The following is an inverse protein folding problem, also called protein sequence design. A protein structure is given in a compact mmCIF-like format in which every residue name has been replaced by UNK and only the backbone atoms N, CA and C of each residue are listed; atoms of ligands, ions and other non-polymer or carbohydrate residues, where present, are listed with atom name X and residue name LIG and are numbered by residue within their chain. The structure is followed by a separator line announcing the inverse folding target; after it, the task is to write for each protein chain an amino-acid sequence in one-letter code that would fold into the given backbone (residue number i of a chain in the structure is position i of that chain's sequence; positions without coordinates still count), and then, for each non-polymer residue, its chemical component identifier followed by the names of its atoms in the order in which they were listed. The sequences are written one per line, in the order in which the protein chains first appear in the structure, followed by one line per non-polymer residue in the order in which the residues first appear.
data_IF_597799358895
#
_entry.id   IF_597799358895
#
_cell.length_a   1.000
_cell.length_b   1.000
_cell.length_c   1.000
_cell.angle_alpha   90.00
_cell.angle_beta   90.00
_cell.angle_gamma   90.00
#
_symmetry.space_group_name_H-M   'P 1'
#
loop_
_entity.id
_entity.type
_entity.pdbx_description
1 polymer ?
#
# COMPACT_ATOMS: atom_id res chain seq x y z
N UNK A 1 -29.13 -8.83 5.00
CA UNK A 1 -28.94 -9.30 3.53
C UNK A 1 -28.07 -10.67 4.02
N UNK A 2 -28.09 -12.24 3.90
CA UNK A 2 -27.42 -12.74 3.88
C UNK A 2 -26.55 -12.81 2.65
N UNK A 3 -25.18 -12.85 3.17
CA UNK A 3 -24.06 -12.71 2.11
C UNK A 3 -24.15 -14.06 0.94
N UNK A 4 -24.55 -14.14 -0.27
CA UNK A 4 -24.72 -15.40 -1.23
C UNK A 4 -22.87 -15.89 -0.93
N UNK A 5 -23.07 -17.12 -0.78
CA UNK A 5 -21.88 -18.19 -0.87
C UNK A 5 -21.00 -17.57 -2.12
N UNK A 6 -19.68 -17.34 -1.62
CA UNK A 6 -18.50 -17.54 -2.71
C UNK A 6 -17.39 -18.97 -2.71
N UNK A 7 -16.97 -19.60 -3.83
CA UNK A 7 -16.58 -20.40 -4.25
C UNK A 7 -15.16 -20.01 -5.11
N UNK A 8 -13.82 -19.66 -5.17
CA UNK A 8 -12.70 -19.60 -5.75
C UNK A 8 -12.10 -20.14 -5.96
N UNK A 9 -11.54 -20.89 -7.12
CA UNK A 9 -10.83 -22.03 -7.63
C UNK A 9 -9.70 -21.61 -8.45
N UNK A 10 -8.71 -22.23 -8.53
CA UNK A 10 -7.43 -21.93 -9.56
C UNK A 10 -7.60 -23.12 -10.38
N UNK A 11 -7.88 -22.40 -11.93
CA UNK A 11 -7.60 -22.95 -13.16
C UNK A 11 -6.74 -22.90 -14.06
N UNK A 12 -6.13 -24.18 -15.03
CA UNK A 12 -5.50 -24.29 -15.88
C UNK A 12 -6.08 -22.87 -17.05
N UNK A 13 -5.04 -23.03 -18.00
CA UNK A 13 -5.50 -22.68 -19.44
C UNK A 13 -6.65 -23.21 -20.38
N UNK A 14 -6.11 -24.45 -20.24
CA UNK A 14 -7.25 -25.77 -20.81
C UNK A 14 -8.44 -26.02 -20.06
N UNK A 15 -8.79 -25.77 -18.82
CA UNK A 15 -9.90 -25.66 -18.08
C UNK A 15 -10.09 -24.35 -18.35
N UNK A 16 -9.77 -23.22 -18.18
CA UNK A 16 -10.48 -22.67 -18.79
C UNK A 16 -11.26 -22.43 -20.02
N UNK A 17 -10.68 -22.90 -20.64
CA UNK A 17 -10.97 -23.10 -22.53
C UNK A 17 -12.55 -23.87 -22.30
N UNK A 18 -12.51 -25.00 -21.81
CA UNK A 18 -13.77 -25.51 -20.93
C UNK A 18 -14.65 -25.47 -20.71
N UNK A 19 -14.75 -24.66 -19.47
CA UNK A 19 -15.49 -23.35 -18.63
C UNK A 19 -15.74 -22.47 -19.39
N UNK A 20 -15.05 -21.87 -20.34
CA UNK A 20 -15.61 -20.68 -21.28
C UNK A 20 -16.94 -21.57 -22.46
N UNK A 21 -16.50 -22.68 -23.00
CA UNK A 21 -16.99 -23.30 -23.82
C UNK A 21 -18.48 -24.00 -22.87
N UNK A 22 -18.31 -24.20 -21.73
CA UNK A 22 -19.46 -24.54 -21.42
C UNK A 22 -20.91 -23.58 -20.84
N UNK A 23 -20.19 -21.97 -20.42
CA UNK A 23 -20.65 -21.41 -20.36
C UNK A 23 -21.28 -20.23 -20.89
N UNK A 24 -20.80 -20.65 -22.32
CA UNK A 24 -20.79 -19.64 -23.69
C UNK A 24 -21.99 -19.11 -23.88
N UNK A 25 -22.91 -20.05 -23.74
CA UNK A 25 -24.43 -19.11 -24.05
C UNK A 25 -25.01 -18.02 -22.61
N UNK A 26 -24.65 -18.09 -21.57
CA UNK A 26 -24.58 -17.52 -20.12
C UNK A 26 -23.97 -16.11 -19.82
N UNK A 27 -22.66 -15.99 -21.00
CA UNK A 27 -21.69 -15.10 -21.15
C UNK A 27 -22.54 -13.44 -21.23
N UNK A 28 -21.60 -13.18 -20.16
CA UNK A 28 -22.23 -11.46 -20.73
C UNK A 28 -20.67 -10.58 -20.54
N UNK A 29 -20.67 -9.28 -21.26
CA UNK A 29 -19.90 -8.30 -20.92
C UNK A 29 -19.04 -8.05 -19.78
N UNK A 30 -18.22 -7.57 -19.27
CA UNK A 30 -17.73 -7.11 -17.75
C UNK A 30 -16.90 -6.01 -18.35
N UNK A 31 -17.09 -4.94 -17.64
CA UNK A 31 -16.38 -3.80 -17.48
C UNK A 31 -15.15 -3.90 -17.26
N UNK A 32 -14.59 -4.69 -16.49
CA UNK A 32 -13.60 -4.68 -15.36
C UNK A 32 -12.48 -5.18 -16.54
N UNK A 33 -11.27 -4.82 -16.27
CA UNK A 33 -10.51 -5.04 -17.67
C UNK A 33 -9.73 -6.48 -17.26
N UNK A 34 -9.90 -7.12 -15.82
CA UNK A 34 -8.69 -8.13 -15.50
C UNK A 34 -9.85 -8.93 -15.46
N UNK A 35 -11.07 -9.10 -15.87
CA UNK A 35 -12.12 -10.13 -16.11
C UNK A 35 -11.56 -10.60 -17.53
N UNK A 36 -11.46 -11.85 -17.86
CA UNK A 36 -11.57 -12.57 -19.11
C UNK A 36 -12.68 -13.27 -19.34
N UNK A 37 -13.33 -13.44 -18.20
CA UNK A 37 -14.45 -13.87 -19.15
C UNK A 37 -15.85 -13.76 -17.77
N UNK A 38 -17.41 -13.49 -17.98
CA UNK A 38 -18.18 -13.76 -17.10
C UNK A 38 -19.22 -14.05 -17.78
N UNK A 39 -20.01 -15.05 -16.88
CA UNK A 39 -21.30 -15.40 -17.13
C UNK A 39 -22.08 -15.65 -16.07
N UNK A 40 -23.77 -15.79 -16.04
CA UNK A 40 -25.09 -15.90 -15.08
C UNK A 40 -25.74 -16.57 -15.58
N UNK A 41 -25.28 -18.17 -15.11
CA UNK A 41 -25.91 -19.63 -14.78
C UNK A 41 -26.68 -19.85 -13.74
N UNK A 42 -27.93 -20.10 -13.87
CA UNK A 42 -28.84 -20.48 -12.76
C UNK A 42 -28.18 -19.66 -11.22
N UNK A 43 -28.64 -18.71 -11.00
CA UNK A 43 -28.84 -17.18 -10.57
C UNK A 43 -27.09 -17.60 -9.95
N UNK A 44 -25.89 -18.41 -10.35
CA UNK A 44 -24.88 -18.08 -9.75
C UNK A 44 -23.88 -17.42 -10.82
N UNK A 45 -23.30 -16.09 -11.02
CA UNK A 45 -22.25 -15.11 -11.25
C UNK A 45 -20.83 -16.26 -11.38
N UNK A 46 -20.66 -16.59 -12.35
CA UNK A 46 -18.98 -17.23 -12.53
C UNK A 46 -18.18 -16.01 -13.05
N UNK A 47 -16.88 -15.73 -12.57
CA UNK A 47 -16.32 -14.09 -13.38
C UNK A 47 -14.58 -15.73 -13.20
N UNK A 48 -13.78 -15.13 -14.72
CA UNK A 48 -12.98 -15.09 -14.28
C UNK A 48 -11.26 -13.98 -14.74
N UNK A 49 -11.01 -14.14 -13.88
CA UNK A 49 -9.93 -13.30 -13.58
C UNK A 49 -7.95 -13.99 -14.12
N UNK A 50 -7.53 -13.47 -14.91
CA UNK A 50 -6.38 -13.12 -15.11
C UNK A 50 -5.17 -13.19 -13.99
N UNK A 51 -4.32 -13.95 -13.55
CA UNK A 51 -3.73 -14.42 -12.64
C UNK A 51 -2.08 -14.67 -13.41
N UNK A 52 -1.10 -14.35 -12.71
CA UNK A 52 0.34 -14.21 -12.84
C UNK A 52 0.90 -15.84 -12.86
N UNK A 53 1.49 -16.08 -13.97
CA UNK A 53 1.99 -17.61 -13.34
C UNK A 53 1.60 -18.47 -14.39
N UNK A 54 0.20 -18.15 -15.13
CA UNK A 54 -0.09 -18.95 -15.99
C UNK A 54 -1.33 -20.09 -15.36
N UNK A 55 -1.96 -19.80 -14.63
CA UNK A 55 -3.31 -19.93 -14.16
C UNK A 55 -4.35 -18.81 -14.28
N UNK A 56 -5.63 -19.29 -13.89
CA UNK A 56 -6.45 -18.35 -13.86
C UNK A 56 -7.37 -18.51 -12.78
N UNK A 57 -8.14 -17.61 -12.28
CA UNK A 57 -8.85 -17.80 -11.19
C UNK A 57 -10.23 -17.56 -11.56
N UNK A 58 -11.13 -18.60 -11.26
CA UNK A 58 -12.43 -18.94 -11.03
C UNK A 58 -13.02 -18.45 -10.28
N UNK A 59 -14.15 -17.23 -9.95
CA UNK A 59 -14.78 -17.23 -8.60
C UNK A 59 -16.79 -17.81 -9.08
N UNK A 60 -16.88 -18.10 -8.41
CA UNK A 60 -18.80 -18.78 -8.54
C UNK A 60 -19.49 -17.78 -7.04
N UNK A 61 -20.48 -17.32 -7.09
CA UNK A 61 -21.19 -16.52 -6.68
C UNK A 61 -22.71 -17.04 -6.28
N UNK A 62 -23.12 -17.56 -5.76
CA UNK A 62 -24.30 -17.76 -5.56
C UNK A 62 -24.93 -19.17 -4.87
N UNK A 63 -25.93 -19.29 -4.20
CA UNK A 63 -26.70 -20.33 -3.50
C UNK A 63 -25.87 -22.02 -3.55
N UNK A 64 -25.88 -22.08 -4.95
CA UNK A 64 -25.63 -23.49 -5.62
C UNK A 64 -23.68 -23.42 -5.76
N UNK A 65 -23.36 -22.41 -5.66
CA UNK A 65 -21.88 -21.83 -6.21
C UNK A 65 -20.79 -23.29 -5.89
N UNK A 66 -21.17 -23.62 -4.63
CA UNK A 66 -20.30 -24.62 -4.16
C UNK A 66 -20.57 -25.72 -5.10
N UNK A 67 -21.15 -26.04 -5.63
CA UNK A 67 -21.89 -27.70 -6.38
C UNK A 67 -21.46 -27.26 -7.87
N UNK A 68 -21.70 -26.48 -8.19
CA UNK A 68 -21.19 -25.32 -9.85
C UNK A 68 -19.54 -25.78 -9.45
N UNK A 69 -19.03 -25.18 -8.65
CA UNK A 69 -17.72 -24.94 -8.84
C UNK A 69 -17.00 -26.44 -8.35
N UNK A 70 -17.57 -27.51 -7.69
CA UNK A 70 -16.73 -28.68 -7.92
C UNK A 70 -17.13 -29.43 -9.49
N UNK A 71 -17.71 -29.27 -10.30
CA UNK A 71 -17.71 -29.43 -11.62
C UNK A 71 -15.98 -29.69 -12.29
N UNK A 72 -15.52 -28.52 -11.92
CA UNK A 72 -14.01 -27.42 -12.68
C UNK A 72 -12.92 -27.96 -11.47
N UNK A 73 -13.29 -28.38 -10.13
CA UNK A 73 -12.28 -28.26 -9.11
C UNK A 73 -12.76 -29.43 -7.65
N UNK A 74 -12.84 -30.56 -7.70
CA UNK A 74 -13.29 -31.27 -7.03
C UNK A 74 -13.03 -30.83 -5.64
N UNK A 75 -12.24 -29.95 -5.10
CA UNK A 75 -11.28 -30.00 -3.76
C UNK A 75 -11.93 -28.55 -3.43
N UNK A 76 -12.68 -28.26 -4.26
CA UNK A 76 -13.72 -26.18 -4.65
C UNK A 76 -14.11 -26.45 -2.86
N UNK A 77 -14.45 -25.63 -2.22
CA UNK A 77 -14.88 -25.11 -0.94
C UNK A 77 -15.42 -23.66 -0.74
N UNK A 78 -16.27 -23.32 0.18
CA UNK A 78 -16.73 -22.31 0.09
C UNK A 78 -16.09 -21.38 0.56
N UNK A 79 -15.40 -19.96 0.39
CA UNK A 79 -13.97 -19.39 0.76
C UNK A 79 -15.23 -18.40 1.98
N UNK A 80 -14.77 -18.94 3.29
CA UNK A 80 -15.12 -18.86 4.44
C UNK A 80 -14.80 -17.33 4.21
N UNK A 81 -15.69 -16.40 4.83
CA UNK A 81 -15.43 -15.34 4.99
C UNK A 81 -14.28 -14.73 6.41
N UNK A 82 -12.79 -14.37 5.28
CA UNK A 82 -12.25 -13.84 6.70
C UNK A 82 -12.72 -13.36 7.81
N UNK A 83 -12.61 -13.96 9.46
CA UNK A 83 -13.03 -13.43 10.33
C UNK A 83 -12.23 -12.12 10.23
N UNK A 84 -13.07 -11.13 10.34
CA UNK A 84 -12.34 -10.02 10.38
C UNK A 84 -11.94 -9.85 11.93
N UNK A 85 -10.70 -9.97 12.28
CA UNK A 85 -9.67 -10.48 13.49
C UNK A 85 -10.08 -8.54 13.87
N UNK A 86 -10.97 -8.19 14.75
CA UNK A 86 -11.07 -7.03 15.23
C UNK A 86 -9.20 -6.99 15.95
N UNK A 87 -8.95 -5.69 15.04
CA UNK A 87 -7.55 -5.06 14.47
C UNK A 87 -7.66 -4.60 16.11
N UNK A 88 -7.17 -5.05 17.36
CA UNK A 88 -7.06 -4.03 18.74
C UNK A 88 -5.83 -3.91 18.43
N UNK A 89 -5.13 -2.05 18.90
CA UNK A 89 -4.49 -2.24 19.32
C UNK A 89 -3.66 -2.84 20.47
N UNK A 90 -2.43 -3.53 20.50
CA UNK A 90 -1.52 -4.63 21.66
C UNK A 90 -0.59 -3.44 22.40
N UNK A 91 -0.40 -2.15 22.19
CA UNK A 91 0.38 -1.67 23.15
C UNK A 91 -0.26 -0.09 23.59
N UNK A 92 -0.36 -0.30 24.74
CA UNK A 92 -1.01 1.23 25.58
C UNK A 92 0.24 1.80 26.43
N UNK A 93 1.07 1.49 26.34
CA UNK A 93 2.47 2.19 26.90
C UNK A 93 2.89 3.30 25.68
N UNK A 94 3.83 4.07 26.54
CA UNK A 94 4.42 5.36 25.85
C UNK A 94 5.37 4.45 24.67
N UNK A 95 5.14 4.95 23.27
CA UNK A 95 5.39 4.06 22.62
C UNK A 95 6.18 4.99 21.21
N UNK A 96 7.17 4.57 20.40
CA UNK A 96 7.76 5.07 18.95
C UNK A 96 7.51 4.26 17.79
N UNK A 97 7.04 4.79 16.61
CA UNK A 97 6.74 3.54 15.19
C UNK A 97 6.72 4.72 14.32
N UNK A 98 7.07 3.88 13.09
CA UNK A 98 7.29 4.13 12.11
C UNK A 98 6.30 3.62 10.60
N UNK A 99 6.25 4.26 9.55
CA UNK A 99 5.72 4.21 8.25
C UNK A 99 5.85 5.09 7.39
N UNK A 100 5.70 4.84 5.84
CA UNK A 100 6.41 5.52 5.23
C UNK A 100 4.84 5.41 3.99
N UNK A 101 4.76 5.91 3.11
CA UNK A 101 3.89 6.48 1.99
C UNK A 101 5.00 7.10 0.25
N UNK A 102 4.31 6.74 -0.47
CA UNK A 102 4.54 7.04 -1.99
C UNK A 102 5.55 6.43 -2.59
N UNK A 103 5.58 4.49 -1.94
CA UNK A 103 6.38 3.97 -2.77
C UNK A 103 5.71 2.61 -3.67
N UNK A 104 4.42 3.29 -3.75
CA UNK A 104 3.53 2.87 -4.75
C UNK A 104 3.27 4.00 -5.71
N UNK A 105 3.72 5.03 -5.72
CA UNK A 105 3.47 6.10 -6.41
C UNK A 105 4.43 6.23 -7.29
N UNK A 106 4.04 6.82 -8.57
CA UNK A 106 4.99 6.72 -9.78
C UNK A 106 5.60 8.48 -9.60
N UNK A 107 4.49 9.14 -9.36
CA UNK A 107 4.49 10.42 -9.19
C UNK A 107 5.05 10.90 -7.55
N UNK A 108 5.80 12.36 -7.37
CA UNK A 108 5.69 12.54 -5.76
C UNK A 108 7.06 11.77 -5.06
N UNK A 109 6.91 12.92 -3.66
CA UNK A 109 8.44 12.13 -3.42
C UNK A 109 7.79 10.54 -2.13
N UNK A 110 9.12 10.34 -1.67
CA UNK A 110 8.87 8.68 -0.50
C UNK A 110 8.97 9.74 1.10
N UNK A 111 8.18 9.41 1.65
CA UNK A 111 8.11 10.51 2.78
C UNK A 111 7.71 9.34 3.62
N UNK A 112 8.89 9.26 5.06
CA UNK A 112 8.40 8.14 6.19
C UNK A 112 8.55 9.09 7.21
N UNK A 113 7.50 8.43 8.36
CA UNK A 113 7.17 8.98 9.36
C UNK A 113 7.52 8.21 10.29
N UNK A 114 8.38 8.62 11.53
CA UNK A 114 8.23 8.14 12.72
C UNK A 114 7.29 9.41 14.38
N UNK A 115 6.68 8.07 14.59
CA UNK A 115 5.61 9.21 15.45
C UNK A 115 6.08 8.24 17.17
N UNK A 116 5.92 9.68 18.01
CA UNK A 116 5.77 9.10 19.61
C UNK A 116 4.68 9.87 19.93
N UNK A 117 4.09 8.28 20.43
CA UNK A 117 2.83 7.89 21.17
C UNK A 117 2.47 8.47 22.64
N UNK A 118 2.51 9.29 23.51
CA UNK A 118 2.50 8.96 25.26
C UNK A 118 1.07 7.93 25.26
N UNK A 119 1.21 7.10 25.97
CA UNK A 119 0.13 6.45 26.51
C UNK A 119 -1.33 7.01 27.25
N UNK A 120 -1.09 8.53 27.70
CA UNK A 120 -2.44 8.98 27.98
C UNK A 120 -2.96 9.80 26.95
N UNK A 121 -2.48 9.43 25.37
CA UNK A 121 -3.30 10.33 24.72
C UNK A 121 -3.81 9.11 23.43
N UNK A 122 -3.33 8.06 23.95
CA UNK A 122 -4.15 6.41 23.10
C UNK A 122 -5.79 6.74 22.93
N UNK A 123 -6.70 6.78 24.39
CA UNK A 123 -7.91 7.07 24.15
C UNK A 123 -8.84 7.97 23.92
N UNK A 124 -7.65 9.25 23.46
CA UNK A 124 -7.72 10.30 22.50
C UNK A 124 -7.86 9.99 20.83
N UNK A 125 -6.91 9.13 20.54
CA UNK A 125 -6.72 9.01 19.43
C UNK A 125 -7.83 7.85 19.00
N UNK A 126 -8.13 7.01 19.57
CA UNK A 126 -9.37 5.99 19.19
C UNK A 126 -10.90 6.65 19.28
N UNK A 127 -11.19 7.91 19.94
CA UNK A 127 -11.97 8.62 19.60
C UNK A 127 -11.54 9.18 18.15
N UNK A 128 -10.93 9.82 18.04
CA UNK A 128 -10.58 10.45 16.76
C UNK A 128 -10.09 9.40 15.59
N UNK A 129 -10.91 8.36 15.76
CA UNK A 129 -10.96 7.37 14.70
C UNK A 129 -9.37 6.53 13.91
N UNK A 130 -8.54 6.59 14.42
CA UNK A 130 -7.11 6.67 14.09
C UNK A 130 -7.02 5.57 13.96
N UNK A 131 -7.66 4.53 14.87
CA UNK A 131 -7.26 2.69 14.81
C UNK A 131 -7.83 1.97 13.54
N UNK A 132 -8.70 2.89 12.47
CA UNK A 132 -9.41 2.80 11.40
C UNK A 132 -8.42 3.48 10.01
N UNK A 133 -7.35 3.67 10.52
CA UNK A 133 -6.81 4.33 9.60
C UNK A 133 -6.32 4.69 8.43
N UNK A 134 -6.78 2.90 7.67
CA UNK A 134 -7.14 1.94 6.28
C UNK A 134 -8.10 2.68 5.76
N UNK A 135 -9.71 3.07 6.25
CA UNK A 135 -10.55 3.06 5.81
C UNK A 135 -10.69 4.98 6.10
N UNK A 136 -9.52 5.74 6.15
CA UNK A 136 -10.12 7.41 6.30
C UNK A 136 -9.61 7.31 4.58
N UNK A 137 -10.31 8.35 4.36
CA UNK A 137 -10.50 8.93 2.89
C UNK A 137 -9.29 9.87 3.34
N UNK A 138 -9.05 10.77 1.60
CA UNK A 138 -7.80 11.88 2.12
C UNK A 138 -8.51 13.04 2.20
N UNK A 139 -9.01 13.39 2.06
CA UNK A 139 -9.90 14.51 3.29
C UNK A 139 -9.81 14.59 4.81
N UNK A 140 -10.43 13.17 5.38
CA UNK A 140 -10.38 13.03 5.79
C UNK A 140 -8.94 12.78 6.97
N UNK A 141 -7.85 12.25 6.13
CA UNK A 141 -6.36 12.25 6.62
C UNK A 141 -5.81 13.93 6.60
N UNK A 142 -6.44 14.70 5.35
CA UNK A 142 -6.33 16.39 5.80
C UNK A 142 -6.88 16.92 7.03
N UNK A 143 -8.19 16.50 7.01
CA UNK A 143 -8.34 17.52 8.35
C UNK A 143 -7.51 16.82 9.49
N UNK A 144 -7.18 15.40 10.06
CA UNK A 144 -7.01 14.80 10.83
C UNK A 144 -5.07 14.84 11.23
N UNK A 145 -4.77 15.04 10.12
CA UNK A 145 -3.42 15.05 9.84
C UNK A 145 -2.06 16.20 10.93
N UNK A 146 -3.18 17.66 10.51
CA UNK A 146 -2.63 18.83 11.46
C UNK A 146 -2.86 18.40 12.53
N UNK A 147 -4.54 17.70 13.40
CA UNK A 147 -4.44 17.61 14.42
C UNK A 147 -3.49 16.62 15.21
N UNK A 148 -3.05 15.20 14.95
CA UNK A 148 -2.21 14.39 15.16
C UNK A 148 -0.42 15.11 15.41
N UNK A 149 -0.32 15.65 13.93
CA UNK A 149 1.00 16.57 14.33
C UNK A 149 1.28 17.71 15.37
N UNK A 150 0.03 18.25 16.17
CA UNK A 150 0.01 19.40 17.43
C UNK A 150 0.45 18.02 18.71
N UNK A 151 -0.72 16.91 18.89
CA UNK A 151 -0.45 15.92 19.52
C UNK A 151 0.15 15.30 20.11
N UNK A 152 1.18 14.86 18.61
CA UNK A 152 1.92 13.60 18.69
C UNK A 152 3.21 14.57 19.05
N UNK A 153 4.67 14.11 19.20
CA UNK A 153 5.93 14.28 18.67
C UNK A 153 6.08 13.76 17.27
N UNK A 154 6.59 13.88 16.39
CA UNK A 154 7.24 12.67 15.01
C UNK A 154 8.29 13.32 14.60
N UNK A 155 9.19 12.57 14.12
CA UNK A 155 10.34 13.18 12.74
C UNK A 155 9.68 13.11 10.97
N UNK A 156 9.69 13.83 10.40
CA UNK A 156 9.30 13.29 9.05
C UNK A 156 10.58 13.46 8.34
N UNK A 157 10.76 12.86 7.53
CA UNK A 157 11.98 12.59 6.39
C UNK A 157 10.75 12.55 5.18
N UNK A 158 11.47 13.52 4.32
CA UNK A 158 10.79 13.51 2.74
C UNK A 158 12.02 13.68 1.97
N UNK A 159 11.96 12.43 0.84
CA UNK A 159 12.71 12.64 -0.05
C UNK A 159 12.36 12.51 -1.79
N UNK A 160 12.77 14.05 -1.60
CA UNK A 160 12.20 13.99 -3.38
C UNK A 160 12.67 13.59 -4.46
N UNK A 161 11.84 13.13 -5.84
CA UNK A 161 11.92 12.72 -6.70
C UNK A 161 13.57 12.69 -6.86
N UNK A 162 13.96 14.17 -7.18
CA UNK A 162 15.61 14.00 -7.85
C UNK A 162 16.85 13.82 -6.93
N UNK A 163 16.28 13.98 -5.96
CA UNK A 163 17.10 12.79 -4.56
C UNK A 163 16.99 11.36 -5.00
N UNK A 164 15.92 11.07 -4.73
CA UNK A 164 15.26 9.62 -4.93
C UNK A 164 16.29 9.20 -6.06
N UNK A 165 16.13 9.64 -7.28
CA UNK A 165 16.87 9.23 -8.62
C UNK A 165 17.98 9.15 -8.58
N UNK A 166 19.10 10.51 -7.75
CA UNK A 166 20.50 10.20 -7.43
C UNK A 166 21.10 9.07 -6.87
N UNK A 167 20.19 8.64 -5.60
CA UNK A 167 20.50 7.70 -5.45
C UNK A 167 20.21 6.36 -5.77
N UNK A 168 19.30 6.41 -6.62
CA UNK A 168 18.86 5.10 -7.35
C UNK A 168 19.91 4.67 -8.63
N UNK A 169 20.32 6.01 -9.08
CA UNK A 169 21.93 5.49 -10.18
C UNK A 169 22.60 5.78 -9.45
N UNK A 170 23.71 6.00 -7.79
CA UNK A 170 24.17 5.36 -7.06
C UNK A 170 24.28 4.09 -6.52
N UNK A 171 22.88 2.71 -7.36
CA UNK A 171 23.15 1.79 -7.10
C UNK A 171 21.82 1.06 -5.56
N UNK A 172 21.21 2.34 -4.70
CA UNK A 172 20.36 1.69 -3.90
C UNK A 172 19.37 1.40 -4.49
N UNK A 173 18.39 0.88 -3.89
CA UNK A 173 16.96 0.55 -4.31
C UNK A 173 16.01 1.09 -3.33
N UNK A 174 15.02 1.42 -3.78
CA UNK A 174 13.65 1.00 -2.85
C UNK A 174 13.70 0.79 -1.78
N UNK A 175 13.64 -0.49 -1.43
CA UNK A 175 13.50 -0.82 0.32
C UNK A 175 14.92 -0.42 1.08
N UNK A 176 16.21 -0.44 0.14
CA UNK A 176 17.38 0.58 1.04
C UNK A 176 16.81 2.06 1.80
N UNK A 177 16.43 2.28 0.64
CA UNK A 177 16.14 3.75 1.03
C UNK A 177 15.51 3.91 1.64
N UNK A 178 14.14 2.94 2.02
CA UNK A 178 13.18 2.77 3.16
C UNK A 178 13.74 2.15 4.06
N UNK A 179 14.47 1.79 4.22
CA UNK A 179 15.32 1.01 5.34
C UNK A 179 15.82 2.41 6.27
N UNK A 180 16.67 2.78 5.63
CA UNK A 180 17.79 4.46 6.54
C UNK A 180 16.95 5.10 6.83
N UNK A 181 15.87 5.64 5.50
CA UNK A 181 14.50 6.43 6.45
C UNK A 181 14.31 6.16 7.47
N UNK A 182 13.74 4.90 7.81
CA UNK A 182 12.75 4.61 9.15
C UNK A 182 13.96 4.68 10.20
N UNK A 183 15.49 3.79 9.62
CA UNK A 183 15.87 3.84 11.02
C UNK A 183 16.31 5.34 11.47
N UNK A 184 16.74 6.45 10.35
CA UNK A 184 16.58 7.68 10.70
C UNK A 184 15.55 8.86 11.16
N UNK A 185 14.60 8.07 10.90
CA UNK A 185 13.41 8.75 11.31
C UNK A 185 13.36 8.43 13.26
N UNK A 186 13.35 7.07 13.02
CA UNK A 186 13.00 6.42 14.63
C UNK A 186 14.54 6.94 15.26
N UNK A 187 15.64 7.14 14.62
CA UNK A 187 16.91 7.35 15.66
C UNK A 187 16.63 8.91 16.45
N UNK A 188 15.75 9.82 15.24
CA UNK A 188 15.66 11.17 15.74
C UNK A 188 14.84 11.52 16.88
N UNK A 189 14.16 10.47 17.28
CA UNK A 189 12.66 10.35 18.40
C UNK A 189 13.91 9.76 19.48
N UNK A 190 14.04 8.53 19.23
CA UNK A 190 14.96 7.50 20.45
C UNK A 190 15.88 8.52 21.26
N UNK A 191 17.03 9.28 20.43
CA UNK A 191 17.55 9.97 21.04
C UNK A 191 16.64 11.09 21.99
N UNK A 192 16.07 11.35 21.35
CA UNK A 192 14.85 12.68 22.09
C UNK A 192 14.47 12.31 23.44
N UNK A 193 14.18 10.86 23.21
CA UNK A 193 13.13 10.35 24.36
C UNK A 193 13.80 8.56 24.18
N UNK A 194 14.68 8.56 25.23
CA UNK A 194 15.43 7.30 25.23
C UNK A 194 14.88 6.58 26.37
N UNK A 195 14.27 6.72 27.06
CA UNK A 195 13.06 6.52 28.21
C UNK A 195 12.33 5.10 27.41
N UNK A 196 12.22 5.49 25.88
CA UNK A 196 11.02 4.68 25.52
C UNK A 196 11.41 3.31 24.48
N UNK A 197 11.07 2.19 25.21
CA UNK A 197 11.66 0.96 24.54
C UNK A 197 11.24 0.30 23.78
N UNK A 198 9.41 0.56 23.66
CA UNK A 198 8.29 0.06 22.73
C UNK A 198 8.37 0.63 21.29
N UNK A 199 9.69 0.18 20.05
CA UNK A 199 9.94 0.94 18.78
C UNK A 199 9.24 -0.10 18.56
N UNK A 200 7.94 0.44 17.36
CA UNK A 200 7.37 -0.35 16.13
C UNK A 200 7.45 0.04 14.77
N UNK A 201 7.96 -0.94 14.16
CA UNK A 201 8.27 -0.56 12.49
C UNK A 201 6.69 -1.65 11.19
N UNK A 202 5.75 -0.85 10.80
CA UNK A 202 5.23 -1.80 9.49
C UNK A 202 6.26 -2.52 9.32
N UNK A 203 6.27 -4.29 9.00
CA UNK A 203 7.22 -4.67 8.31
C UNK A 203 6.66 -4.93 7.16
N UNK A 204 8.05 -4.16 5.98
CA UNK A 204 8.43 -3.82 4.33
C UNK A 204 8.70 -5.38 3.72
N UNK A 205 9.88 -5.76 4.71
CA UNK A 205 10.75 -6.44 5.00
C UNK A 205 11.14 -7.24 5.68
N UNK A 206 11.81 -8.56 5.63
CA UNK A 206 12.13 -9.18 6.76
C UNK A 206 13.33 -8.50 7.97
N UNK A 207 13.44 -8.99 8.82
CA UNK A 207 14.43 -8.39 9.84
C UNK A 207 15.83 -8.30 9.77
N UNK A 208 15.90 -9.37 9.38
CA UNK A 208 17.55 -9.92 8.50
C UNK A 208 18.23 -8.56 7.57
N UNK A 209 16.96 -8.65 6.85
CA UNK A 209 17.56 -8.23 5.51
C UNK A 209 17.39 -6.41 5.64
N UNK A 210 16.46 -6.24 6.82
CA UNK A 210 16.35 -4.82 7.22
C UNK A 210 17.55 -4.31 8.11
N UNK A 211 17.91 -5.27 8.93
CA UNK A 211 19.61 -4.92 9.47
C UNK A 211 20.49 -4.97 8.57
N UNK A 212 20.61 -5.91 7.14
CA UNK A 212 21.95 -6.20 6.11
C UNK A 212 22.09 -4.62 5.38
N UNK A 213 20.85 -3.94 5.06
CA UNK A 213 20.94 -2.21 4.84
C UNK A 213 21.10 -1.32 5.66
N UNK A 214 21.44 -1.65 7.04
CA UNK A 214 22.01 -0.54 7.69
C UNK A 214 23.75 -0.87 7.99
N UNK A 215 24.11 -2.31 7.50
CA UNK A 215 25.58 -2.54 7.70
C UNK A 215 26.68 -1.20 7.38
N UNK A 216 26.58 -0.59 6.89
CA UNK A 216 27.42 1.26 6.88
C UNK A 216 28.44 1.42 7.86
N UNK A 217 29.26 1.28 7.91
CA UNK A 217 30.54 1.44 8.96
C UNK A 217 30.38 2.61 9.64
N UNK A 218 29.42 3.58 9.31
CA UNK A 218 29.01 5.08 10.44
C UNK A 218 27.67 4.73 10.78
N UNK A 219 26.51 3.57 10.63
CA UNK A 219 25.32 3.95 10.71
C UNK A 219 24.81 3.72 11.97
N UNK A 220 24.09 4.18 12.93
CA UNK A 220 23.70 4.05 13.75
C UNK A 220 22.28 3.25 14.01
N UNK A 221 22.00 2.17 14.80
CA UNK A 221 21.07 0.87 14.50
C UNK A 221 19.93 0.22 15.59
N UNK A 222 18.89 0.95 15.67
CA UNK A 222 18.19 0.36 16.70
C UNK A 222 18.16 -0.59 16.54
N UNK A 223 18.49 -1.51 17.50
CA UNK A 223 18.38 -3.00 17.56
C UNK A 223 17.40 -3.84 18.03
N UNK A 224 16.65 -3.32 19.19
CA UNK A 224 15.20 -3.04 19.66
C UNK A 224 14.00 -3.12 18.89
N UNK A 225 13.49 -3.14 17.69
CA UNK A 225 12.70 -2.99 16.60
C UNK A 225 11.66 -3.90 16.67
N UNK A 226 10.61 -3.76 16.97
CA UNK A 226 9.10 -4.97 16.90
C UNK A 226 9.06 -4.76 15.48
N UNK A 227 8.95 -5.84 14.36
CA UNK A 227 8.74 -5.81 12.92
C UNK A 227 7.09 -6.72 13.04
N UNK A 228 5.95 -5.80 12.49
CA UNK A 228 4.87 -6.28 12.27
C UNK A 228 4.28 -5.80 11.08
N UNK A 229 3.63 -6.78 10.01
CA UNK A 229 2.87 -6.63 9.18
C UNK A 229 1.32 -6.13 8.94
N UNK A 230 1.26 -4.83 8.62
CA UNK A 230 0.36 -4.46 9.36
C UNK A 230 0.29 -3.75 10.26
N UNK A 231 1.63 -2.70 10.95
CA UNK A 231 1.68 -2.36 11.88
C UNK A 231 0.80 -1.17 12.88
N UNK A 232 0.07 -0.85 11.57
CA UNK A 232 -0.73 0.26 11.87
C UNK A 232 -1.94 -0.26 12.46
N UNK A 233 -2.25 -1.13 12.15
CA UNK A 233 -3.39 -1.96 12.82
C UNK A 233 -3.35 -1.77 14.30
N UNK A 234 -1.79 -2.44 14.52
CA UNK A 234 -1.50 -3.11 16.10
C UNK A 234 -1.19 -2.24 16.91
N UNK A 235 -0.45 -1.07 16.49
CA UNK A 235 0.38 0.00 17.24
C UNK A 235 -0.26 1.17 16.96
N UNK A 236 -0.56 2.39 17.73
CA UNK A 236 -0.86 3.51 17.62
C UNK A 236 0.16 4.66 17.34
N UNK A 237 1.47 4.01 17.50
CA UNK A 237 2.23 5.02 17.24
C UNK A 237 2.88 4.94 15.96
N UNK A 238 2.61 3.50 15.11
CA UNK A 238 2.60 3.21 13.88
C UNK A 238 1.55 3.55 12.84
N UNK A 239 0.04 3.80 13.36
CA UNK A 239 -1.58 4.48 12.63
C UNK A 239 -0.80 5.63 12.92
N UNK A 240 -0.22 6.13 14.09
CA UNK A 240 -0.37 8.18 13.73
C UNK A 240 1.17 8.32 12.50
N UNK A 241 1.98 7.56 12.72
CA UNK A 241 3.14 7.92 11.79
C UNK A 241 2.60 7.69 10.34
N UNK A 242 1.34 6.38 9.82
CA UNK A 242 0.85 6.37 8.67
C UNK A 242 -0.09 7.65 8.23
N UNK A 243 -0.79 8.33 9.00
CA UNK A 243 -2.07 9.36 8.73
C UNK A 243 -0.86 10.72 8.55
N UNK A 244 -0.27 10.84 9.12
CA UNK A 244 1.22 12.24 9.59
C UNK A 244 2.17 11.84 8.02
N UNK A 245 2.45 10.94 7.75
CA UNK A 245 2.91 10.60 6.65
C UNK A 245 2.33 10.51 5.00
N UNK A 246 0.64 10.16 5.05
CA UNK A 246 -0.26 10.15 3.93
C UNK A 246 -0.52 11.79 3.82
N UNK A 247 -0.75 12.79 4.98
CA UNK A 247 -1.25 13.69 5.23
C UNK A 247 -0.22 14.59 4.29
N UNK A 248 1.15 14.31 4.83
CA UNK A 248 2.43 15.13 4.34
C UNK A 248 2.78 14.85 2.83
N UNK A 249 2.64 13.93 2.39
CA UNK A 249 2.81 13.61 1.24
C UNK A 249 1.36 13.98 0.02
N UNK A 250 -0.04 14.15 0.35
CA UNK A 250 -1.05 14.52 0.37
C UNK A 250 -0.64 16.25 -0.33
N UNK A 251 0.20 17.00 0.99
CA UNK A 251 0.91 18.19 0.89
C UNK A 251 1.45 18.10 -0.16
N UNK A 252 2.47 17.52 -0.58
CA UNK A 252 3.43 17.58 -1.19
C UNK A 252 3.03 17.26 -2.87
N UNK A 253 2.16 16.53 -3.18
CA UNK A 253 1.15 16.14 -4.28
C UNK A 253 0.63 17.39 -4.59
N UNK A 254 0.21 18.08 -3.65
CA UNK A 254 -1.02 19.27 -4.17
C UNK A 254 0.05 20.50 -4.51
N UNK A 255 1.23 20.80 -4.00
CA UNK A 255 2.29 21.85 -4.07
C UNK A 255 2.54 21.45 -5.61
N UNK A 256 3.12 20.16 -5.83
CA UNK A 256 3.48 19.74 -7.36
C UNK A 256 2.45 19.99 -8.56
N UNK A 257 1.04 20.26 -8.32
CA UNK A 257 0.03 20.02 -9.09
C UNK A 257 -0.13 21.38 -8.81
N UNK A 258 0.11 22.56 -8.10
CA UNK A 258 -0.06 23.84 -8.28
C UNK A 258 1.48 24.29 -8.93
N UNK A 259 2.58 23.99 -8.68
CA UNK A 259 4.07 24.25 -9.50
C UNK A 259 3.68 24.05 -10.99
N UNK A 260 2.91 23.19 -11.60
CA UNK A 260 3.01 22.81 -13.01
C UNK A 260 1.51 23.20 -13.51
N UNK A 261 0.40 23.47 -12.70
CA UNK A 261 -0.96 23.68 -13.04
C UNK A 261 -1.11 22.16 -13.72
N UNK A 262 -1.12 21.18 -13.27
CA UNK A 262 -1.79 20.08 -13.76
C UNK A 262 -2.05 19.09 -12.73
N UNK A 263 -3.27 18.57 -12.40
CA UNK A 263 -3.53 17.38 -11.52
C UNK A 263 -2.61 16.11 -11.88
N UNK A 264 -1.89 15.92 -10.68
CA UNK A 264 -0.78 14.73 -10.67
C UNK A 264 -1.40 13.43 -10.16
N UNK A 265 -1.56 12.44 -11.22
CA UNK A 265 -2.29 11.37 -10.63
C UNK A 265 -1.87 10.66 -9.48
N UNK A 266 -2.31 9.83 -8.40
CA UNK A 266 -1.53 8.82 -7.75
C UNK A 266 -1.36 7.66 -8.66
N UNK A 267 -0.44 6.18 -7.90
CA UNK A 267 -0.07 5.50 -8.21
C UNK A 267 0.42 5.12 -9.36
N UNK A 268 0.20 4.28 -10.19
CA UNK A 268 1.44 3.66 -11.24
C UNK A 268 0.52 3.39 -12.56
N UNK A 269 -0.59 3.38 -12.70
CA UNK A 269 -1.66 2.69 -13.30
C UNK A 269 -0.96 3.25 -15.18
N UNK A 270 -2.01 2.63 -16.33
CA UNK A 270 -1.77 3.60 -17.54
C UNK A 270 -2.29 5.44 -17.86
N UNK A 271 -3.07 5.42 -16.39
CA UNK A 271 -3.27 6.84 -16.86
C UNK A 271 -2.33 7.47 -16.31
N UNK A 272 -1.53 7.42 -15.44
CA UNK A 272 0.07 8.13 -14.93
C UNK A 272 0.68 7.68 -16.06
N UNK A 273 0.82 6.59 -16.78
CA UNK A 273 1.96 6.61 -18.07
C UNK A 273 0.91 8.13 -19.20
N UNK A 274 -0.28 7.73 -19.20
CA UNK A 274 -0.83 9.00 -20.57
C UNK A 274 -0.66 10.67 -19.70
N UNK A 275 -0.79 10.26 -18.74
CA UNK A 275 -0.10 11.95 -18.04
C UNK A 275 1.07 12.34 -18.11
N UNK A 276 2.12 11.26 -17.70
CA UNK A 276 3.59 11.58 -18.00
C UNK A 276 4.05 11.69 -19.20
N UNK A 277 2.95 11.32 -20.32
CA UNK A 277 3.40 11.61 -21.72
C UNK A 277 3.24 13.01 -21.90
N UNK A 278 1.62 13.68 -21.34
CA UNK A 278 1.19 14.89 -21.40
C UNK A 278 1.98 16.02 -20.72
N UNK A 279 2.72 15.29 -19.63
CA UNK A 279 3.46 16.43 -18.52
C UNK A 279 4.97 16.54 -19.82
N UNK A 280 5.60 15.78 -20.61
CA UNK A 280 6.78 15.71 -20.95
C UNK A 280 6.17 16.42 -22.48
N UNK A 281 4.80 16.57 -22.99
CA UNK A 281 5.17 17.23 -24.20
C UNK A 281 5.08 19.07 -23.78
N UNK A 282 4.65 18.89 -22.42
CA UNK A 282 4.43 20.64 -22.34
C UNK A 282 5.54 21.22 -21.39
N UNK A 283 6.48 20.09 -20.86
CA UNK A 283 7.56 20.22 -19.62
C UNK A 283 8.69 20.09 -20.21
N UNK A 284 8.59 19.01 -20.67
CA UNK A 284 9.94 18.36 -21.30
C UNK A 284 10.26 16.71 -20.33
N UNK A 285 10.73 16.12 -20.86
CA UNK A 285 11.61 14.94 -19.89
C UNK A 285 12.75 15.06 -18.58
N UNK A 286 13.53 16.63 -18.74
CA UNK A 286 14.18 16.99 -17.35
C UNK A 286 13.30 17.40 -16.37
N UNK A 287 12.05 17.83 -16.61
CA UNK A 287 10.92 18.56 -15.85
C UNK A 287 10.31 17.03 -14.85
N UNK A 288 10.14 16.06 -15.76
CA UNK A 288 9.82 14.83 -15.26
C UNK A 288 10.69 14.36 -14.17
N UNK A 289 11.75 14.11 -14.68
CA UNK A 289 12.49 13.75 -13.62
C UNK A 289 12.70 14.52 -12.34
N UNK A 290 12.20 15.15 -12.28
CA UNK A 290 12.31 16.10 -10.71
C UNK A 290 11.04 15.74 -9.86
N UNK A 291 10.01 14.92 -10.77
CA UNK A 291 8.61 14.74 -9.96
C UNK A 291 8.19 13.31 -9.92
N UNK A 292 9.07 12.63 -10.72
CA UNK A 292 8.93 10.97 -11.06
C UNK A 292 10.17 9.61 -11.11
N UNK A 293 9.76 8.76 -10.50
CA UNK A 293 10.77 7.96 -9.68
C UNK A 293 11.22 6.74 -11.47
N UNK A 294 12.53 7.10 -11.79
CA UNK A 294 13.22 6.47 -12.87
C UNK A 294 12.84 5.18 -13.00
N UNK A 295 12.66 4.15 -11.76
CA UNK A 295 12.89 2.92 -11.47
C UNK A 295 11.93 2.08 -11.85
N UNK A 296 10.31 3.17 -11.91
CA UNK A 296 9.19 1.97 -12.06
C UNK A 296 8.93 1.69 -13.62
N UNK A 297 8.06 0.78 -13.71
CA UNK A 297 7.52 0.53 -15.04
C UNK A 297 7.22 1.75 -16.31
N UNK A 298 6.27 2.65 -15.44
CA UNK A 298 6.24 3.50 -16.29
C UNK A 298 7.36 4.54 -16.94
N UNK A 299 8.34 4.96 -16.44
CA UNK A 299 9.55 5.48 -16.67
C UNK A 299 9.66 4.64 -17.49
N UNK A 300 9.87 3.51 -17.86
CA UNK A 300 10.52 2.80 -19.15
C UNK A 300 9.32 2.86 -20.61
N UNK A 301 7.96 2.72 -20.05
CA UNK A 301 7.22 2.61 -20.93
C UNK A 301 7.30 3.88 -22.14
N UNK A 302 7.78 4.69 -21.21
CA UNK A 302 7.78 6.62 -21.85
C UNK A 302 9.20 6.47 -23.18
N UNK A 303 10.02 5.38 -22.97
CA UNK A 303 11.16 4.91 -24.06
C UNK A 303 10.67 4.07 -25.37
N UNK A 304 9.12 3.60 -25.23
CA UNK A 304 8.46 2.90 -26.39
C UNK A 304 7.18 3.43 -26.92
#
# INVERSE_FOLDING_TARGET
MNMKPIVSISITPETFLKLQEHYASYAYDNQNEYVIFAASFDEIMITVWKEKKGLHKATFVGDNALKEAKLWDTDASINEPKKKVEEKWLCFKDQIGSDEVGTGDFFGPMVVVAAYVKAKNIQELIKLGVHDSKKLTDEQIIALGPKLARMCQYSKLTLNNEKYNQMIDKGENMVSLKVKMHNRALLNLVEKYPEVTNIFVDQFVNTKKYYEYLNGPNEKQIKSITFKTKGESYFPCVAVASIIARYSFLMEMQKLSEKYNMIIPFGASSKVDYFAKQFIDKYGIKELNKIAKKNFANYKNLNN
#
